data_IF_050278003087
#
_entry.id   IF_050278003087
#
_cell.length_a   1.000
_cell.length_b   1.000
_cell.length_c   1.000
_cell.angle_alpha   90.00
_cell.angle_beta   90.00
_cell.angle_gamma   90.00
#
_symmetry.space_group_name_H-M   'P 1'
#
loop_
_entity.id
_entity.type
_entity.pdbx_description
1 polymer ?
#
# COMPACT_ATOMS: atom_id res chain seq x y z
N UNK A 1 4.85 -12.28 35.73
CA UNK A 1 6.10 -11.28 35.96
C UNK A 1 6.41 -10.62 37.36
N UNK A 2 7.62 -10.60 37.91
CA UNK A 2 6.70 -10.02 39.62
C UNK A 2 7.48 -8.13 39.26
N UNK A 3 6.65 -7.20 40.34
CA UNK A 3 6.51 -5.93 39.97
C UNK A 3 7.38 -5.37 40.59
N UNK A 4 8.14 -6.00 41.12
CA UNK A 4 9.66 -6.41 41.62
C UNK A 4 10.33 -5.76 40.56
N UNK A 5 10.59 -6.55 39.72
CA UNK A 5 11.25 -6.58 38.26
C UNK A 5 11.23 -5.22 37.46
N UNK A 6 10.29 -4.95 37.24
CA UNK A 6 9.88 -3.53 36.87
C UNK A 6 10.40 -2.35 37.74
N UNK A 7 10.35 -2.33 39.06
CA UNK A 7 10.88 -1.41 39.73
C UNK A 7 12.13 -1.42 39.57
N UNK A 8 12.79 -2.53 39.92
CA UNK A 8 14.56 -2.05 39.94
C UNK A 8 14.77 -2.06 38.12
N UNK A 9 14.13 -2.01 37.06
CA UNK A 9 14.61 -1.67 35.57
C UNK A 9 14.22 -0.29 35.76
N UNK A 10 12.88 0.56 36.49
CA UNK A 10 12.80 1.52 36.80
C UNK A 10 14.05 2.79 36.86
N UNK A 11 14.53 1.99 38.12
CA UNK A 11 15.39 2.83 38.97
C UNK A 11 16.68 2.58 38.20
N UNK A 12 17.71 1.58 36.96
CA UNK A 12 18.72 1.25 36.86
C UNK A 12 18.38 2.41 35.40
N UNK A 13 16.91 2.98 34.80
CA UNK A 13 16.77 3.87 34.24
C UNK A 13 16.70 5.19 34.04
N UNK A 14 16.85 5.19 35.71
CA UNK A 14 16.76 6.92 36.01
C UNK A 14 15.29 7.25 35.25
N UNK A 15 14.51 6.89 35.34
CA UNK A 15 12.60 6.97 35.17
C UNK A 15 12.35 8.16 36.27
N UNK A 16 12.03 9.53 35.73
CA UNK A 16 11.33 10.50 36.32
C UNK A 16 10.60 10.67 37.05
N UNK A 17 9.25 9.83 36.61
CA UNK A 17 7.84 9.31 36.85
C UNK A 17 7.49 8.16 37.24
N UNK A 18 8.50 7.56 38.12
CA UNK A 18 8.33 6.05 38.93
C UNK A 18 6.92 5.38 38.73
N UNK A 19 6.35 6.00 39.64
CA UNK A 19 4.60 5.96 39.81
C UNK A 19 4.04 5.58 38.30
N UNK A 20 3.73 6.92 37.57
CA UNK A 20 2.67 6.85 36.15
C UNK A 20 3.59 5.98 35.85
N UNK A 21 5.04 5.67 35.24
CA UNK A 21 5.76 4.70 34.38
C UNK A 21 5.23 2.75 35.01
N UNK A 22 5.39 3.10 35.57
CA UNK A 22 5.01 1.80 36.43
C UNK A 22 3.47 0.90 36.54
N UNK A 23 2.76 1.99 36.93
CA UNK A 23 1.53 1.75 36.16
C UNK A 23 0.93 1.50 34.78
N UNK A 24 1.46 2.19 33.63
CA UNK A 24 1.18 2.07 32.32
C UNK A 24 2.14 0.68 31.64
N UNK A 25 3.22 0.65 32.43
CA UNK A 25 3.57 -0.86 31.98
C UNK A 25 3.79 -2.05 32.92
N UNK A 26 2.87 -1.56 33.95
CA UNK A 26 2.09 -3.22 34.40
C UNK A 26 0.76 -3.32 33.73
N UNK A 27 -0.27 -1.62 33.28
CA UNK A 27 -1.22 -2.53 32.27
C UNK A 27 -1.19 -2.87 31.03
N UNK A 28 0.11 -2.81 30.69
CA UNK A 28 0.84 -3.50 29.43
C UNK A 28 1.12 -5.20 29.59
N UNK A 29 1.91 -4.88 30.63
CA UNK A 29 2.27 -6.42 31.01
C UNK A 29 1.38 -7.32 31.59
N UNK A 30 -0.01 -6.93 31.50
CA UNK A 30 -1.28 -7.97 32.20
C UNK A 30 -1.86 -8.33 31.16
N UNK A 31 -2.13 -7.90 29.68
CA UNK A 31 -2.20 -8.21 28.86
C UNK A 31 -1.44 -9.58 28.12
N UNK A 32 -0.16 -8.23 27.64
CA UNK A 32 0.96 -9.36 26.98
C UNK A 32 1.62 -10.14 27.62
N UNK A 33 1.35 -11.25 28.16
CA UNK A 33 2.60 -11.84 28.78
C UNK A 33 4.13 -12.38 28.36
N UNK A 34 4.55 -12.35 27.07
CA UNK A 34 5.20 -12.78 26.53
C UNK A 34 6.69 -11.32 26.65
N UNK A 35 5.73 -10.08 26.94
CA UNK A 35 6.65 -9.02 27.27
C UNK A 35 7.64 -9.18 28.56
N UNK A 36 8.46 -8.95 28.26
CA UNK A 36 9.71 -8.76 29.81
C UNK A 36 10.04 -7.59 29.85
N UNK A 37 10.15 -7.04 30.83
CA UNK A 37 11.44 -5.79 31.10
C UNK A 37 12.75 -6.05 31.24
N UNK A 38 13.31 -5.10 30.56
CA UNK A 38 14.85 -5.12 30.66
C UNK A 38 15.13 -3.71 30.59
N UNK A 39 16.64 -3.55 30.53
CA UNK A 39 17.46 -2.20 30.37
C UNK A 39 18.51 -2.42 29.16
N UNK A 40 18.69 -1.09 28.47
CA UNK A 40 20.22 -1.35 28.17
C UNK A 40 20.75 0.44 27.85
N UNK A 41 21.58 0.20 27.34
CA UNK A 41 22.08 1.11 26.54
C UNK A 41 21.34 1.87 25.01
N UNK A 42 20.61 2.31 24.82
CA UNK A 42 19.79 2.97 23.63
C UNK A 42 20.62 4.33 23.30
N UNK A 43 20.52 4.31 22.07
CA UNK A 43 20.84 6.03 21.09
C UNK A 43 19.54 6.07 20.97
N UNK A 44 19.29 7.37 21.48
CA UNK A 44 17.64 7.82 21.26
C UNK A 44 17.97 8.80 19.50
N UNK A 45 16.96 8.87 19.29
CA UNK A 45 17.31 10.61 18.11
C UNK A 45 17.59 11.56 18.57
N UNK A 46 17.51 11.87 19.68
CA UNK A 46 18.26 13.12 20.19
C UNK A 46 19.93 12.86 19.65
N UNK A 47 20.32 11.55 19.09
CA UNK A 47 22.10 11.72 19.22
C UNK A 47 22.56 10.87 20.55
N UNK A 48 22.11 11.10 21.98
CA UNK A 48 22.64 10.77 22.95
C UNK A 48 22.38 9.44 23.32
N UNK A 49 23.05 9.19 23.85
CA UNK A 49 23.29 7.33 24.55
C UNK A 49 22.74 7.71 25.91
N UNK A 50 22.12 6.81 26.31
CA UNK A 50 21.49 6.79 27.30
C UNK A 50 21.19 5.21 27.88
N UNK A 51 20.67 4.80 29.32
CA UNK A 51 20.65 3.65 29.64
C UNK A 51 18.82 3.42 30.24
N UNK A 52 18.39 2.73 28.62
CA UNK A 52 17.00 3.16 28.70
C UNK A 52 15.94 1.84 29.08
N UNK A 53 15.26 2.04 30.02
CA UNK A 53 14.10 0.89 29.92
C UNK A 53 13.44 0.90 28.80
N UNK A 54 13.33 -0.81 28.43
CA UNK A 54 12.41 -1.33 27.19
C UNK A 54 11.75 -3.03 27.84
N UNK A 55 10.75 -2.80 27.02
CA UNK A 55 10.04 -3.99 27.26
C UNK A 55 10.14 -4.69 25.86
N UNK A 56 11.12 -6.27 26.37
CA UNK A 56 11.27 -7.12 25.41
C UNK A 56 10.20 -8.38 25.21
N UNK A 57 9.98 -8.53 24.27
CA UNK A 57 9.25 -9.89 23.79
C UNK A 57 8.73 -9.88 22.49
N UNK A 58 7.29 -11.07 22.84
CA UNK A 58 6.71 -11.08 21.39
C UNK A 58 5.28 -10.42 21.53
N UNK A 59 4.27 -10.12 20.55
CA UNK A 59 2.95 -9.89 20.60
C UNK A 59 2.16 -10.68 19.52
N UNK A 60 1.22 -11.38 20.03
CA UNK A 60 0.51 -11.92 19.18
C UNK A 60 -0.41 -11.33 18.00
N UNK A 61 -0.14 -12.16 16.93
CA UNK A 61 -0.69 -11.57 16.03
C UNK A 61 -1.83 -13.06 15.15
N UNK A 62 -2.52 -12.65 14.86
CA UNK A 62 -3.88 -13.38 14.48
C UNK A 62 -3.81 -13.11 13.21
N UNK A 63 -3.40 -14.33 12.33
CA UNK A 63 -3.83 -14.20 10.83
C UNK A 63 -4.45 -15.74 9.98
N UNK A 64 -5.28 -15.35 8.74
CA UNK A 64 -6.32 -16.52 8.59
C UNK A 64 -7.27 -17.16 9.17
N UNK A 65 -8.04 -16.53 10.54
CA UNK A 65 -8.57 -17.37 11.78
C UNK A 65 -7.85 -18.49 12.46
N UNK A 66 -6.63 -18.81 12.20
CA UNK A 66 -6.45 -20.26 12.59
C UNK A 66 -5.02 -20.21 12.89
N UNK A 67 -4.33 -19.28 12.10
CA UNK A 67 -2.49 -19.25 12.82
C UNK A 67 -2.09 -17.78 13.72
N UNK A 68 -1.53 -18.19 14.82
CA UNK A 68 -1.03 -16.63 15.37
C UNK A 68 0.90 -16.82 15.27
N UNK A 69 1.16 -15.66 14.77
CA UNK A 69 2.13 -15.36 14.80
C UNK A 69 2.52 -14.25 15.67
N UNK A 70 3.50 -15.13 16.68
CA UNK A 70 4.10 -14.28 17.58
C UNK A 70 5.50 -13.24 17.00
N UNK A 71 4.92 -11.91 16.82
CA UNK A 71 6.39 -10.66 16.14
C UNK A 71 6.94 -10.01 17.35
N UNK A 72 8.17 -10.63 17.32
CA UNK A 72 9.16 -9.75 18.09
C UNK A 72 9.18 -8.57 18.38
N UNK A 73 9.04 -7.54 19.39
CA UNK A 73 8.50 -5.93 19.67
C UNK A 73 9.83 -5.86 20.39
N UNK A 74 10.01 -4.70 20.73
CA UNK A 74 11.26 -3.93 21.68
C UNK A 74 10.48 -2.65 21.90
N UNK A 75 10.12 -2.17 22.81
CA UNK A 75 9.47 -0.53 23.08
C UNK A 75 10.24 0.03 23.86
N UNK A 76 10.97 1.12 23.81
CA UNK A 76 11.86 1.63 24.28
C UNK A 76 11.15 2.89 25.11
N UNK A 77 11.35 3.54 26.52
CA UNK A 77 11.00 4.30 27.44
C UNK A 77 11.57 5.47 27.66
N UNK A 78 11.35 7.02 27.12
CA UNK A 78 12.43 8.10 27.45
C UNK A 78 12.14 8.09 29.42
N UNK A 79 13.17 9.02 29.85
CA UNK A 79 13.35 9.29 31.02
C UNK A 79 11.72 9.94 31.78
N UNK A 80 11.06 10.85 30.72
CA UNK A 80 10.27 11.20 31.04
C UNK A 80 8.45 10.55 30.50
N UNK A 81 8.51 9.26 30.29
CA UNK A 81 7.32 8.81 30.58
C UNK A 81 6.88 8.53 31.56
N UNK A 82 5.32 8.76 31.56
CA UNK A 82 4.53 8.85 30.24
C UNK A 82 4.20 9.76 29.49
N UNK A 83 5.23 10.81 29.64
CA UNK A 83 4.71 12.45 28.95
C UNK A 83 5.45 12.02 27.62
N UNK A 84 6.09 11.73 27.76
CA UNK A 84 6.95 11.44 25.69
C UNK A 84 6.42 9.76 25.28
N UNK A 85 6.14 9.93 23.96
CA UNK A 85 5.79 8.97 22.91
C UNK A 85 7.06 8.02 23.61
N UNK A 86 6.82 6.38 23.69
CA UNK A 86 7.72 5.33 23.39
C UNK A 86 8.60 5.16 21.78
N UNK A 87 9.42 4.48 21.88
CA UNK A 87 10.06 4.50 20.46
C UNK A 87 10.21 2.51 20.06
N UNK A 88 9.38 2.37 19.54
CA UNK A 88 8.54 0.84 19.08
C UNK A 88 9.38 0.11 17.65
N UNK A 89 10.24 -1.20 17.92
CA UNK A 89 10.85 -1.75 16.94
C UNK A 89 10.24 -3.23 17.15
N UNK A 90 10.67 -3.42 15.66
CA UNK A 90 10.36 -4.74 15.03
C UNK A 90 11.40 -5.67 15.52
N UNK A 91 11.76 -6.31 15.62
CA UNK A 91 13.13 -7.33 15.64
C UNK A 91 12.99 -8.74 15.39
N UNK A 92 12.91 -8.81 14.03
CA UNK A 92 12.97 -9.86 13.32
C UNK A 92 14.32 -10.83 13.85
N UNK A 93 13.72 -12.58 14.24
CA UNK A 93 14.46 -13.71 14.05
C UNK A 93 15.66 -13.79 13.21
N UNK A 94 16.01 -14.16 13.40
CA UNK A 94 17.42 -14.88 11.94
C UNK A 94 16.99 -15.27 10.51
N UNK A 95 15.16 -16.04 10.88
CA UNK A 95 14.13 -16.46 9.69
C UNK A 95 13.25 -15.40 9.30
N UNK A 96 13.56 -14.52 10.06
CA UNK A 96 12.36 -13.09 9.68
C UNK A 96 12.69 -12.05 8.76
N UNK A 97 12.09 -11.46 8.20
CA UNK A 97 12.52 -10.47 7.04
C UNK A 97 11.97 -9.21 7.35
N UNK A 98 12.43 -7.90 7.40
CA UNK A 98 11.58 -6.96 7.34
C UNK A 98 11.00 -6.28 6.44
N UNK A 99 9.53 -6.54 6.22
CA UNK A 99 9.13 -5.82 5.13
C UNK A 99 8.82 -4.25 4.97
N UNK A 100 9.46 -3.53 4.65
CA UNK A 100 9.12 -1.82 4.46
C UNK A 100 7.70 -1.53 4.43
N UNK A 101 7.17 -0.95 5.24
CA UNK A 101 5.84 -0.10 4.63
C UNK A 101 5.51 1.02 5.08
N UNK A 102 4.53 1.90 5.29
CA UNK A 102 4.34 3.31 5.86
C UNK A 102 4.42 3.19 6.93
N UNK A 103 4.04 1.76 7.62
CA UNK A 103 4.18 2.08 9.23
C UNK A 103 5.60 1.44 10.31
N UNK A 104 6.43 0.88 9.24
CA UNK A 104 7.66 0.26 9.81
C UNK A 104 8.82 0.54 8.39
N UNK A 105 9.87 0.93 8.75
CA UNK A 105 10.88 1.33 8.31
C UNK A 105 12.01 -0.18 8.13
N UNK A 106 13.40 0.03 7.13
CA UNK A 106 14.39 -1.07 6.71
C UNK A 106 15.04 -1.43 8.07
N UNK A 107 14.83 -0.48 8.90
CA UNK A 107 15.37 -1.16 10.40
C UNK A 107 14.33 -1.40 11.46
N UNK A 108 13.24 -1.29 10.84
CA UNK A 108 12.08 -2.32 11.65
C UNK A 108 11.45 -1.49 12.78
N UNK A 109 11.99 -0.23 12.66
CA UNK A 109 11.10 0.89 13.43
C UNK A 109 9.92 1.39 12.87
N UNK A 110 8.80 0.78 14.39
CA UNK A 110 7.18 1.33 13.57
C UNK A 110 7.23 2.85 14.06
N UNK A 111 6.12 3.32 13.35
CA UNK A 111 5.47 4.55 12.85
C UNK A 111 4.19 4.79 12.98
N UNK A 112 3.48 5.51 13.70
CA UNK A 112 2.16 5.03 14.43
C UNK A 112 1.22 6.58 14.42
N UNK A 113 0.62 6.77 13.93
CA UNK A 113 -0.60 7.69 14.33
C UNK A 113 -0.26 7.91 15.87
N UNK A 114 -0.65 6.48 16.27
CA UNK A 114 -0.83 6.46 17.88
C UNK A 114 0.50 7.31 18.74
N UNK A 115 1.11 6.96 17.86
CA UNK A 115 2.73 7.70 18.30
C UNK A 115 2.87 8.74 18.39
N UNK A 116 2.23 9.49 17.30
CA UNK A 116 2.65 11.10 16.94
C UNK A 116 1.40 11.92 17.48
N UNK A 117 0.33 11.26 17.86
CA UNK A 117 -0.77 12.03 18.69
C UNK A 117 -0.78 11.61 19.98
N UNK A 118 0.77 11.09 20.66
CA UNK A 118 0.70 10.81 22.14
C UNK A 118 0.15 11.34 23.25
N UNK A 119 -0.47 11.30 24.01
CA UNK A 119 -0.87 12.77 25.12
C UNK A 119 -0.87 11.66 26.22
N UNK A 120 -0.30 12.00 27.81
CA UNK A 120 -1.05 11.68 28.87
C UNK A 120 -1.59 12.75 29.96
N UNK A 121 -2.18 12.28 30.26
CA UNK A 121 -3.18 11.11 30.20
C UNK A 121 -3.99 11.10 29.13
N UNK A 122 -4.27 9.84 28.26
CA UNK A 122 -5.13 9.53 28.21
C UNK A 122 -4.18 8.36 26.60
N UNK A 123 -3.30 8.22 26.63
CA UNK A 123 -2.79 7.19 25.58
C UNK A 123 -2.09 6.49 26.46
N UNK A 124 -1.90 5.02 26.71
CA UNK A 124 -1.02 4.13 27.26
C UNK A 124 -0.07 3.22 26.29
N UNK A 125 0.24 2.45 27.33
CA UNK A 125 1.38 1.30 26.41
C UNK A 125 0.81 0.29 26.35
N UNK A 126 -0.41 -0.01 26.96
CA UNK A 126 -1.59 -1.02 26.56
C UNK A 126 -1.77 -1.10 24.91
N UNK A 127 -2.72 0.47 25.09
CA UNK A 127 -3.24 0.83 23.65
C UNK A 127 -2.63 0.89 22.64
N UNK A 128 -0.96 0.91 22.87
CA UNK A 128 -0.18 1.60 22.01
C UNK A 128 -0.09 -0.10 21.21
N UNK A 129 0.50 -1.33 22.24
CA UNK A 129 0.96 -2.49 21.77
C UNK A 129 -0.75 -3.01 21.09
N UNK A 130 -1.71 -2.55 21.44
CA UNK A 130 -2.94 -3.05 21.07
C UNK A 130 -3.38 -2.44 18.99
N UNK A 131 -2.52 -1.33 19.11
CA UNK A 131 -2.72 -0.92 17.68
C UNK A 131 -1.68 -1.45 16.92
N UNK A 132 -0.19 -1.39 17.66
CA UNK A 132 0.50 -2.78 16.72
C UNK A 132 0.00 -3.79 16.46
N UNK A 133 -0.43 -4.19 17.29
CA UNK A 133 -1.08 -5.68 16.49
C UNK A 133 -1.84 -5.42 15.39
N UNK A 134 -3.27 -4.48 15.61
CA UNK A 134 -4.02 -4.59 14.63
C UNK A 134 -3.13 -4.18 12.97
N UNK A 135 -1.95 -3.11 13.28
CA UNK A 135 -1.51 -2.76 12.21
C UNK A 135 -0.99 -4.12 11.46
N UNK A 136 -0.11 -4.64 12.15
CA UNK A 136 0.62 -5.93 11.65
C UNK A 136 -0.15 -7.26 11.44
N UNK A 137 -1.57 -7.09 11.66
CA UNK A 137 -3.06 -7.95 11.67
C UNK A 137 -2.82 -7.52 10.35
N UNK A 138 -3.23 -6.15 9.77
CA UNK A 138 -3.79 -5.25 8.30
C UNK A 138 -2.22 -5.40 7.54
N UNK A 139 -1.09 -5.73 8.06
CA UNK A 139 -0.04 -5.56 6.64
C UNK A 139 -0.12 -7.07 6.53
N UNK A 140 -0.33 -8.20 7.29
CA UNK A 140 -0.05 -9.40 6.34
C UNK A 140 -1.03 -9.64 5.84
N UNK A 141 -2.55 -8.82 5.84
CA UNK A 141 -3.32 -9.36 5.39
C UNK A 141 -2.98 -8.89 3.76
N UNK A 142 -2.60 -7.61 3.56
CA UNK A 142 -2.50 -6.51 2.38
C UNK A 142 -1.54 -7.63 1.67
N UNK A 143 0.05 -8.67 1.93
CA UNK A 143 0.77 -9.35 1.46
C UNK A 143 0.17 -10.21 0.87
N UNK A 144 -0.66 -11.10 1.24
CA UNK A 144 -1.03 -12.14 0.96
C UNK A 144 -2.19 -11.72 -0.55
N UNK A 145 -3.06 -10.81 -0.10
CA UNK A 145 -4.27 -10.24 -1.36
C UNK A 145 -2.98 -9.29 -2.34
N UNK A 146 -1.80 -8.78 -1.92
CA UNK A 146 -0.23 -8.87 -3.36
C UNK A 146 -0.44 -10.05 -3.57
N UNK A 147 0.41 -10.83 -2.80
CA UNK A 147 0.84 -12.16 -3.85
C UNK A 147 -0.09 -13.10 -4.47
N UNK A 148 -1.38 -12.77 -3.93
CA UNK A 148 -2.64 -13.15 -4.96
C UNK A 148 -3.11 -12.94 -6.04
N UNK A 149 -3.42 -11.22 -6.17
CA UNK A 149 -3.21 -10.63 -7.31
C UNK A 149 -1.72 -10.50 -8.18
N UNK A 150 -0.79 -10.86 -7.26
CA UNK A 150 0.80 -11.09 -8.47
C UNK A 150 -0.03 -12.49 -9.41
N UNK A 151 0.04 -13.53 -8.39
CA UNK A 151 -0.52 -14.96 -9.51
C UNK A 151 -1.20 -14.77 -10.10
N UNK A 152 -2.34 -13.74 -9.92
CA UNK A 152 -3.45 -14.07 -10.34
C UNK A 152 -2.95 -13.11 -12.12
N UNK A 153 -2.23 -11.50 -11.60
CA UNK A 153 -1.59 -11.19 -13.31
C UNK A 153 -0.70 -12.13 -13.59
N UNK A 154 -0.01 -13.27 -13.41
CA UNK A 154 0.97 -13.81 -14.16
C UNK A 154 0.02 -14.38 -14.60
N UNK A 155 -0.67 -15.30 -14.04
CA UNK A 155 -2.00 -16.46 -15.08
C UNK A 155 -2.86 -16.03 -15.80
N UNK A 156 -2.60 -14.59 -16.20
CA UNK A 156 -3.17 -13.38 -17.15
C UNK A 156 -1.58 -13.18 -18.28
N UNK A 157 -0.96 -13.98 -17.93
CA UNK A 157 -0.17 -13.25 -19.25
C UNK A 157 0.23 -14.54 -19.71
N UNK A 158 -0.14 -15.64 -19.49
CA UNK A 158 0.10 -16.53 -20.18
C UNK A 158 -0.89 -17.09 -21.11
N UNK A 159 -2.24 -16.71 -21.36
CA UNK A 159 -3.26 -16.16 -21.96
C UNK A 159 -2.61 -15.44 -23.07
N UNK A 160 -1.21 -15.26 -23.57
CA UNK A 160 -1.17 -14.67 -24.98
C UNK A 160 -2.34 -15.59 -25.68
N UNK A 161 -3.12 -15.73 -26.20
CA UNK A 161 -4.75 -15.65 -27.00
C UNK A 161 -5.36 -14.44 -26.28
N UNK A 162 -5.28 -13.47 -26.32
CA UNK A 162 -6.26 -12.48 -26.74
C UNK A 162 -7.55 -13.00 -26.68
N UNK A 163 -8.38 -12.64 -25.77
CA UNK A 163 -9.67 -12.74 -26.00
C UNK A 163 -9.84 -11.10 -26.01
N UNK A 164 -9.63 -11.05 -27.31
CA UNK A 164 -9.60 -9.81 -28.15
C UNK A 164 -11.50 -9.32 -27.47
N UNK A 165 -11.19 -8.32 -26.59
CA UNK A 165 -12.20 -7.62 -26.53
C UNK A 165 -13.53 -7.09 -27.20
N UNK A 166 -12.78 -6.79 -28.40
CA UNK A 166 -13.70 -6.51 -29.59
C UNK A 166 -14.15 -7.59 -30.17
N UNK A 167 -13.75 -8.91 -30.12
CA UNK A 167 -14.89 -10.08 -30.10
C UNK A 167 -15.81 -10.74 -29.09
N UNK A 168 -15.80 -10.26 -28.01
CA UNK A 168 -16.71 -10.56 -27.32
C UNK A 168 -18.50 -9.72 -27.11
N UNK A 169 -18.40 -9.04 -28.19
CA UNK A 169 -19.73 -8.80 -28.99
C UNK A 169 -19.67 -8.22 -30.65
N UNK A 170 -20.42 -8.94 -31.19
CA UNK A 170 -20.65 -9.29 -32.94
C UNK A 170 -21.84 -8.40 -33.12
N UNK A 171 -22.08 -7.97 -34.25
CA UNK A 171 -23.51 -7.92 -34.58
C UNK A 171 -23.83 -9.10 -35.51
N UNK A 172 -25.16 -8.60 -35.50
CA UNK A 172 -26.30 -9.95 -36.08
C UNK A 172 -25.91 -10.19 -37.61
N UNK A 173 -25.11 -9.63 -38.57
CA UNK A 173 -24.97 -9.90 -39.35
C UNK A 173 -23.60 -9.30 -40.14
N UNK A 174 -23.31 -9.95 -41.20
CA UNK A 174 -22.11 -9.80 -41.89
C UNK A 174 -21.38 -8.04 -42.06
N UNK A 175 -23.42 -7.71 -42.39
CA UNK A 175 -22.97 -6.24 -43.55
C UNK A 175 -22.89 -5.33 -41.82
N UNK A 176 -23.92 -5.79 -40.92
CA UNK A 176 -23.88 -4.40 -40.03
C UNK A 176 -22.69 -4.84 -39.23
N UNK A 177 -21.77 -5.90 -39.14
CA UNK A 177 -20.73 -6.43 -38.70
C UNK A 177 -19.40 -5.18 -39.45
N UNK A 178 -19.78 -5.28 -40.70
CA UNK A 178 -19.33 -4.52 -41.82
C UNK A 178 -19.08 -2.53 -41.51
N UNK A 179 -20.70 -2.23 -41.26
CA UNK A 179 -21.06 -1.18 -40.66
C UNK A 179 -20.23 -0.29 -39.02
N UNK A 180 -20.66 -1.39 -38.31
CA UNK A 180 -19.98 -0.89 -37.15
C UNK A 180 -18.87 -0.44 -36.84
N UNK A 181 -17.62 -1.83 -37.62
CA UNK A 181 -16.61 -1.51 -38.04
C UNK A 181 -15.88 0.04 -38.29
N UNK A 182 -16.55 -0.01 -39.44
CA UNK A 182 -16.22 1.11 -40.16
C UNK A 182 -16.35 2.85 -39.12
N UNK A 183 -17.78 2.39 -38.85
CA UNK A 183 -17.76 3.60 -37.85
C UNK A 183 -16.86 3.49 -36.54
N UNK A 184 -16.40 2.58 -36.11
CA UNK A 184 -15.41 2.52 -35.17
C UNK A 184 -14.28 3.13 -35.58
N UNK A 185 -13.76 2.64 -36.73
CA UNK A 185 -12.78 3.05 -37.66
C UNK A 185 -12.98 4.48 -37.76
N UNK A 186 -13.90 5.44 -38.18
CA UNK A 186 -14.12 6.68 -38.31
C UNK A 186 -13.72 7.39 -37.10
N UNK A 187 -14.28 6.97 -36.24
CA UNK A 187 -13.87 7.49 -34.71
C UNK A 187 -12.22 7.67 -34.62
N UNK A 188 -12.38 6.98 -34.79
CA UNK A 188 -10.51 6.29 -34.17
C UNK A 188 -9.84 7.73 -35.03
N UNK A 189 -10.26 7.88 -36.57
CA UNK A 189 -9.87 8.70 -37.02
C UNK A 189 -9.72 10.02 -36.27
N UNK A 190 -10.72 10.79 -35.86
CA UNK A 190 -10.98 11.46 -35.00
C UNK A 190 -10.23 11.43 -33.97
N UNK A 191 -10.06 10.53 -33.12
CA UNK A 191 -9.04 10.88 -32.12
C UNK A 191 -7.86 10.70 -32.49
N UNK A 192 -7.03 10.01 -33.49
CA UNK A 192 -5.25 10.64 -34.05
C UNK A 192 -5.39 11.60 -34.22
N UNK A 193 -5.99 12.50 -35.09
CA UNK A 193 -5.97 13.93 -35.60
C UNK A 193 -5.95 14.84 -34.59
N UNK A 194 -7.22 14.77 -33.30
CA UNK A 194 -7.19 15.30 -32.36
C UNK A 194 -5.78 15.10 -31.55
N UNK A 195 -4.48 14.04 -31.50
CA UNK A 195 -4.10 13.76 -30.65
C UNK A 195 -2.91 14.61 -31.32
N UNK A 196 -2.65 13.65 -32.75
CA UNK A 196 -1.50 14.89 -33.72
C UNK A 196 -2.01 16.51 -33.28
N UNK A 197 -2.98 16.54 -33.26
CA UNK A 197 -3.04 18.51 -32.88
C UNK A 197 -2.40 18.92 -31.52
N UNK A 198 -2.33 17.84 -30.77
CA UNK A 198 -1.92 18.33 -29.10
C UNK A 198 -0.57 18.04 -29.58
N UNK A 199 0.14 16.92 -30.19
CA UNK A 199 1.42 16.87 -30.16
C UNK A 199 2.16 18.09 -31.12
N UNK A 200 1.42 18.47 -32.18
CA UNK A 200 2.14 19.78 -32.80
C UNK A 200 2.21 21.26 -32.06
N UNK A 201 1.62 21.44 -31.35
CA UNK A 201 0.70 22.25 -30.19
C UNK A 201 2.10 22.18 -29.16
N UNK A 202 2.40 20.95 -28.71
CA UNK A 202 3.67 20.57 -27.88
C UNK A 202 5.26 20.75 -28.37
N UNK A 203 5.03 20.90 -29.83
CA UNK A 203 6.12 21.32 -30.20
C UNK A 203 7.01 20.09 -30.92
N UNK A 204 6.44 18.71 -30.53
CA UNK A 204 6.65 17.38 -30.79
C UNK A 204 6.87 16.74 -31.90
N UNK A 205 5.91 17.17 -33.22
CA UNK A 205 5.86 17.03 -34.34
C UNK A 205 5.97 18.91 -35.39
N UNK A 206 6.65 18.48 -36.28
CA UNK A 206 6.70 19.75 -37.28
C UNK A 206 5.29 19.73 -38.04
N UNK A 207 4.93 21.08 -38.36
CA UNK A 207 3.68 21.36 -39.05
C UNK A 207 3.57 20.42 -40.16
N UNK A 208 5.02 20.16 -40.89
CA UNK A 208 4.79 19.52 -42.57
C UNK A 208 4.18 17.88 -42.40
N UNK A 209 5.07 17.46 -40.61
CA UNK A 209 4.55 16.05 -40.72
C UNK A 209 2.84 15.78 -40.14
N UNK A 210 2.68 16.75 -39.81
CA UNK A 210 1.21 17.14 -39.15
C UNK A 210 0.28 17.19 -40.32
N UNK A 211 0.50 18.09 -41.36
CA UNK A 211 0.00 18.30 -42.41
C UNK A 211 -0.06 16.97 -43.25
N UNK A 212 0.80 16.48 -43.47
CA UNK A 212 1.22 14.79 -43.65
C UNK A 212 0.06 14.03 -43.50
N UNK A 213 0.31 13.70 -42.17
CA UNK A 213 -0.50 12.63 -40.92
C UNK A 213 -2.26 12.94 -41.42
N UNK A 214 -2.31 13.89 -41.10
CA UNK A 214 -3.67 14.51 -41.30
C UNK A 214 -4.41 14.06 -42.54
N UNK A 215 -3.59 14.62 -43.65
CA UNK A 215 -3.84 14.18 -45.09
C UNK A 215 -4.11 12.80 -45.21
N UNK A 216 -3.44 11.79 -44.89
CA UNK A 216 -3.33 10.59 -44.74
C UNK A 216 -4.05 10.04 -44.35
N UNK A 217 -4.96 10.14 -43.05
CA UNK A 217 -5.81 10.12 -41.80
C UNK A 217 -7.00 10.36 -42.43
N UNK A 218 -7.37 11.14 -43.03
CA UNK A 218 -8.75 12.31 -43.82
C UNK A 218 -9.01 11.38 -45.12
N UNK A 219 -7.80 10.50 -45.86
CA UNK A 219 -8.32 9.69 -46.62
C UNK A 219 -9.07 8.46 -46.36
N UNK A 220 -8.17 7.93 -45.13
CA UNK A 220 -8.63 6.43 -44.91
C UNK A 220 -10.34 7.38 -44.04
N UNK A 221 -10.77 7.71 -43.34
CA UNK A 221 -11.95 8.76 -42.58
C UNK A 221 -12.76 8.54 -43.94
N UNK A 222 -12.75 9.23 -44.94
CA UNK A 222 -13.24 9.14 -46.44
C UNK A 222 -14.03 8.17 -46.87
N UNK A 223 -13.12 6.98 -47.21
CA UNK A 223 -13.38 5.35 -47.29
C UNK A 223 -14.45 5.22 -46.40
N UNK A 224 -14.00 4.85 -44.81
CA UNK A 224 -15.19 4.51 -43.83
C UNK A 224 -16.20 5.06 -43.78
N UNK A 225 -16.08 6.39 -44.11
CA UNK A 225 -17.98 7.60 -44.76
C UNK A 225 -18.38 6.41 -45.87
N UNK A 226 -17.73 6.94 -46.84
CA UNK A 226 -18.19 5.96 -48.16
C UNK A 226 -18.82 4.96 -48.17
N UNK A 227 -17.76 3.93 -47.28
CA UNK A 227 -18.51 2.23 -47.12
C UNK A 227 -19.32 2.32 -46.52
N UNK A 228 -19.73 2.97 -45.17
CA UNK A 228 -20.90 2.79 -44.23
C UNK A 228 -21.82 3.82 -45.40
N UNK A 229 -22.09 4.55 -45.87
CA UNK A 229 -23.31 4.87 -46.74
C UNK A 229 -23.65 3.81 -47.88
N UNK A 230 -22.83 3.03 -48.43
CA UNK A 230 -22.99 2.17 -49.16
C UNK A 230 -23.51 0.42 -48.47
N UNK A 231 -23.18 0.98 -47.22
CA UNK A 231 -23.54 -0.38 -46.32
C UNK A 231 -25.38 -0.36 -45.89
N UNK A 232 -25.80 0.98 -45.16
CA UNK A 232 -26.28 1.66 -44.84
C UNK A 232 -27.44 1.64 -46.45
N UNK A 233 -27.33 1.58 -47.28
CA UNK A 233 -28.04 1.57 -48.77
C UNK A 233 -28.70 0.57 -48.66
N UNK A 234 -27.37 -0.48 -48.95
CA UNK A 234 -27.75 -2.14 -48.57
C UNK A 234 -28.49 -2.57 -47.57
N UNK A 235 -28.68 -1.89 -46.82
CA UNK A 235 -29.32 -2.32 -45.52
C UNK A 235 -30.84 -1.85 -45.33
N UNK A 236 -31.35 -1.08 -46.35
CA UNK A 236 -32.38 -0.39 -46.83
C UNK A 236 -32.76 0.79 -45.04
N UNK A 237 -31.62 1.50 -44.82
CA UNK A 237 -31.12 1.88 -43.32
C UNK A 237 -31.28 3.72 -43.58
N UNK A 238 -31.63 4.57 -43.43
CA UNK A 238 -31.70 5.93 -43.49
C UNK A 238 -30.48 6.46 -44.14
N UNK A 239 -29.65 7.20 -44.37
CA UNK A 239 -28.36 8.28 -45.02
C UNK A 239 -28.44 9.26 -43.78
#
# INVERSE_FOLDING_TARGET
MSVHQVQQCLEKASIKYVDSAKADIMGALREFKDLSPDTEHFMFPDGKRRHAFKLRGTIPVFYKMSTCYNIPISVYLWDTHPYYAPICYVNPTATMVIKESENVNKQGRIFLPYLNEWRFPGYDLNGLLQFCTKIMHKCLNIQDKKAELTRSLENCDDESNVNDIDSAIDAATPLHRQLLTNYAQDLACDDVIYSLGQALKERRISIQEYLRYVRDISRKQFVFRATMQKCRKAAGLPI
#
